data_IF_759828874813
#
_entry.id   IF_759828874813
#
_cell.length_a   1.000
_cell.length_b   1.000
_cell.length_c   1.000
_cell.angle_alpha   90.00
_cell.angle_beta   90.00
_cell.angle_gamma   90.00
#
_symmetry.space_group_name_H-M   'P 1'
#
loop_
_entity.id
_entity.type
_entity.pdbx_description
1 polymer ?
#
# COMPACT_ATOMS: atom_id res chain seq x y z
N UNK A 1 -4.65 18.77 -12.44
CA UNK A 1 -5.13 17.39 -12.17
C UNK A 1 -4.60 16.30 -11.78
N UNK A 2 -4.70 16.03 -10.48
CA UNK A 2 -3.95 14.31 -10.02
C UNK A 2 -5.16 13.77 -9.72
N UNK A 3 -5.63 12.41 -10.68
CA UNK A 3 -6.50 11.61 -11.22
C UNK A 3 -5.78 10.55 -10.52
N UNK A 4 -5.67 9.70 -9.31
CA UNK A 4 -5.18 8.48 -8.88
C UNK A 4 -6.41 7.09 -9.17
N UNK A 5 -6.18 6.40 -9.93
CA UNK A 5 -6.13 5.22 -10.55
C UNK A 5 -5.45 4.11 -9.72
N UNK A 6 -6.07 3.42 -8.53
CA UNK A 6 -6.22 2.25 -7.62
C UNK A 6 -6.08 1.16 -8.42
N UNK A 7 -4.60 0.60 -9.25
CA UNK A 7 -5.33 -0.59 -9.99
C UNK A 7 -4.05 -1.45 -8.80
N UNK A 8 -4.48 -2.47 -8.18
CA UNK A 8 -3.80 -3.43 -7.34
C UNK A 8 -2.91 -4.32 -8.75
N UNK A 9 -1.46 -4.44 -7.98
CA UNK A 9 -0.79 -5.53 -8.65
C UNK A 9 -1.25 -7.19 -8.61
N UNK A 10 -2.14 -7.41 -8.77
CA UNK A 10 -2.76 -9.10 -8.83
C UNK A 10 -3.55 -9.40 -9.93
N UNK A 11 -3.12 -10.43 -10.56
CA UNK A 11 -2.85 -11.16 -12.15
C UNK A 11 -4.18 -11.42 -12.53
N UNK A 12 -5.48 -10.67 -11.95
CA UNK A 12 -6.70 -10.89 -12.80
C UNK A 12 -7.15 -9.99 -13.71
N UNK A 13 -8.00 -10.64 -14.44
CA UNK A 13 -8.65 -9.43 -15.94
C UNK A 13 -9.73 -8.69 -14.77
N UNK A 14 -9.24 -7.30 -14.51
CA UNK A 14 -9.72 -6.59 -14.26
C UNK A 14 -11.91 -6.82 -14.17
N UNK A 15 -12.32 -7.21 -13.57
CA UNK A 15 -13.32 -8.26 -13.99
C UNK A 15 -14.63 -7.06 -13.18
N UNK A 16 -15.15 -5.99 -13.32
CA UNK A 16 -16.14 -5.81 -12.54
C UNK A 16 -15.85 -4.90 -11.34
N UNK A 17 -14.29 -4.70 -10.75
CA UNK A 17 -14.60 -3.45 -9.84
C UNK A 17 -13.57 -2.36 -10.65
N UNK A 18 -14.10 -1.49 -10.62
CA UNK A 18 -13.57 0.09 -10.67
C UNK A 18 -13.69 1.51 -9.75
N UNK A 19 -13.33 2.17 -9.81
CA UNK A 19 -13.35 3.70 -9.15
C UNK A 19 -12.40 4.49 -10.25
N UNK A 20 -13.34 6.03 -10.20
CA UNK A 20 -13.20 7.29 -10.66
C UNK A 20 -13.25 8.07 -9.11
N UNK A 21 -11.77 8.83 -9.39
CA UNK A 21 -11.96 9.57 -8.57
C UNK A 21 -11.76 10.92 -9.35
N UNK A 22 -12.40 12.00 -9.24
CA UNK A 22 -12.70 13.01 -9.61
C UNK A 22 -12.89 13.93 -8.46
N UNK A 23 -12.05 14.85 -7.85
CA UNK A 23 -12.12 15.67 -6.19
C UNK A 23 -13.18 16.53 -6.71
N UNK A 24 -14.36 16.72 -5.61
CA UNK A 24 -14.55 15.97 -4.48
C UNK A 24 -14.85 14.66 -4.93
N UNK A 25 -15.31 14.08 -6.15
CA UNK A 25 -16.22 13.01 -6.33
C UNK A 25 -15.55 11.68 -6.51
N UNK A 26 -16.00 10.58 -5.76
CA UNK A 26 -15.51 9.25 -6.07
C UNK A 26 -16.88 8.17 -6.74
N UNK A 27 -16.32 7.74 -7.72
CA UNK A 27 -17.45 6.97 -8.18
C UNK A 27 -17.20 5.54 -7.61
N UNK A 28 -17.33 4.25 -7.46
CA UNK A 28 -17.23 2.89 -7.35
C UNK A 28 -17.90 1.90 -8.02
N UNK A 29 -17.52 0.83 -9.01
CA UNK A 29 -18.73 0.09 -9.35
C UNK A 29 -18.04 -1.29 -8.54
N UNK A 30 -19.32 -1.82 -7.60
CA UNK A 30 -19.03 -3.21 -6.86
C UNK A 30 -19.13 -4.36 -7.20
N UNK A 31 -18.74 -5.32 -8.18
CA UNK A 31 -19.09 -6.72 -8.17
C UNK A 31 -19.02 -7.96 -7.80
N UNK A 32 -20.14 -8.53 -7.51
CA UNK A 32 -20.39 -9.15 -6.26
C UNK A 32 -19.41 -10.47 -6.44
N UNK A 33 -18.95 -10.78 -7.61
CA UNK A 33 -18.26 -12.85 -7.68
C UNK A 33 -16.79 -11.74 -8.07
N UNK A 34 -16.18 -11.06 -7.12
CA UNK A 34 -15.31 -10.33 -7.45
C UNK A 34 -14.00 -10.89 -5.94
N UNK A 35 -13.40 -11.61 -6.10
CA UNK A 35 -12.30 -12.16 -5.19
C UNK A 35 -11.95 -11.22 -4.59
N UNK A 36 -11.64 -10.12 -4.87
CA UNK A 36 -10.70 -8.93 -4.06
C UNK A 36 -11.52 -8.18 -3.05
N UNK A 37 -12.93 -8.56 -2.89
CA UNK A 37 -13.64 -8.18 -2.19
C UNK A 37 -13.60 -8.45 -0.39
N UNK A 38 -13.24 -9.48 -0.30
CA UNK A 38 -13.10 -10.25 0.52
C UNK A 38 -11.59 -9.22 1.18
N UNK A 39 -10.97 -8.78 0.73
CA UNK A 39 -9.69 -8.74 0.54
C UNK A 39 -9.10 -7.11 1.14
N UNK A 40 -9.25 -6.51 2.47
CA UNK A 40 -9.22 -5.28 2.69
C UNK A 40 -7.22 -5.05 3.13
N UNK A 41 -6.77 -5.98 3.29
CA UNK A 41 -5.40 -5.79 3.19
C UNK A 41 -5.12 -6.24 5.07
N UNK A 42 -4.11 -5.56 4.96
CA UNK A 42 -3.66 -5.52 6.55
C UNK A 42 -4.27 -4.10 7.14
N UNK A 43 -4.79 -4.03 8.31
CA UNK A 43 -4.57 -2.54 8.76
C UNK A 43 -3.55 -1.86 9.09
N UNK A 44 -2.36 -2.34 9.40
CA UNK A 44 -1.18 -1.78 9.70
C UNK A 44 -1.55 -0.91 11.65
N UNK A 45 -2.73 -1.59 12.08
CA UNK A 45 -2.86 -1.15 13.58
C UNK A 45 -3.19 -2.33 14.52
N UNK A 46 -2.81 -3.93 14.18
CA UNK A 46 -2.95 -4.53 14.95
C UNK A 46 -1.20 -4.80 16.02
N UNK A 47 -1.45 -5.62 16.78
CA UNK A 47 -0.38 -5.58 18.00
C UNK A 47 1.03 -5.96 17.72
N UNK A 48 0.87 -6.55 16.28
CA UNK A 48 1.94 -6.94 15.85
C UNK A 48 2.96 -5.83 14.97
N UNK A 49 2.06 -4.51 14.86
CA UNK A 49 2.87 -3.55 14.71
C UNK A 49 3.38 -2.55 15.83
N UNK A 50 4.82 -1.88 15.83
CA UNK A 50 5.59 -1.50 16.81
C UNK A 50 4.46 -0.11 16.77
N UNK A 51 4.40 0.43 18.14
CA UNK A 51 3.88 1.25 18.79
C UNK A 51 4.64 2.29 18.28
N UNK A 52 4.00 3.81 17.69
CA UNK A 52 4.40 4.97 17.67
C UNK A 52 5.04 5.44 18.71
N UNK A 53 5.90 6.00 18.49
CA UNK A 53 6.92 6.82 19.46
C UNK A 53 7.36 8.01 18.58
N UNK A 54 7.26 9.33 19.80
CA UNK A 54 7.66 10.32 19.21
C UNK A 54 9.34 10.61 19.20
N UNK A 55 9.94 10.28 20.17
CA UNK A 55 11.64 9.86 20.46
C UNK A 55 11.82 9.14 19.65
N UNK A 56 11.54 8.29 18.60
CA UNK A 56 12.28 7.51 17.40
C UNK A 56 11.97 8.55 16.31
N UNK A 57 10.76 9.30 16.13
CA UNK A 57 10.34 10.00 15.01
C UNK A 57 12.04 11.20 15.36
N UNK A 58 11.53 11.72 16.29
CA UNK A 58 12.68 13.05 16.84
C UNK A 58 14.24 12.30 16.14
N UNK A 59 14.38 11.18 16.38
CA UNK A 59 16.15 10.75 16.37
C UNK A 59 16.01 10.34 14.72
N UNK A 60 15.05 10.19 13.75
CA UNK A 60 15.02 9.63 12.75
C UNK A 60 15.96 10.27 11.63
N UNK A 61 16.49 9.67 11.18
CA UNK A 61 17.12 10.30 9.94
C UNK A 61 16.20 11.69 8.87
N UNK A 62 14.68 11.36 8.94
CA UNK A 62 14.22 11.87 8.43
C UNK A 62 14.06 13.26 8.82
N UNK A 63 13.76 13.01 10.29
CA UNK A 63 13.58 14.33 11.15
C UNK A 63 14.78 15.77 11.11
N UNK A 64 16.19 14.44 11.50
CA UNK A 64 17.55 15.68 11.44
C UNK A 64 17.56 16.29 10.18
N UNK A 65 17.27 15.63 9.06
CA UNK A 65 17.55 16.07 7.92
C UNK A 65 16.95 17.54 8.05
N UNK A 66 16.01 17.33 8.24
CA UNK A 66 14.89 18.91 8.18
C UNK A 66 14.89 19.98 9.36
N UNK A 67 15.63 19.27 10.59
CA UNK A 67 15.84 20.44 11.98
C UNK A 67 15.10 20.25 12.67
N UNK A 68 13.87 19.09 12.93
CA UNK A 68 12.32 18.84 13.54
C UNK A 68 12.38 19.43 14.70
N UNK A 69 11.89 20.51 15.25
CA UNK A 69 11.94 21.12 16.23
C UNK A 69 10.38 21.42 16.82
N UNK A 70 9.66 20.40 16.28
CA UNK A 70 8.17 20.30 17.10
C UNK A 70 8.09 19.29 18.01
N UNK A 71 7.50 20.65 19.36
CA UNK A 71 6.55 19.93 20.48
C UNK A 71 6.25 18.33 20.01
N UNK A 72 6.48 17.70 21.37
CA UNK A 72 5.49 16.51 21.33
C UNK A 72 3.83 16.64 21.11
N UNK A 73 3.42 17.37 21.75
CA UNK A 73 1.83 17.80 21.88
C UNK A 73 1.82 18.20 20.26
N UNK A 74 2.43 18.88 19.51
CA UNK A 74 1.99 19.17 18.28
C UNK A 74 2.09 18.09 16.76
N UNK A 75 3.08 17.43 17.36
CA UNK A 75 3.44 16.30 16.34
C UNK A 75 2.86 15.09 16.77
N UNK A 76 1.69 14.80 18.26
CA UNK A 76 0.57 14.04 17.69
C UNK A 76 -0.64 14.36 17.94
N UNK A 77 -0.73 15.79 17.48
CA UNK A 77 -1.43 16.91 16.66
C UNK A 77 -1.62 16.55 15.49
N UNK A 78 -0.57 16.94 14.79
CA UNK A 78 -0.61 16.48 13.46
C UNK A 78 -0.68 15.42 12.88
N UNK A 79 -0.06 14.20 13.78
CA UNK A 79 -0.17 12.80 13.46
C UNK A 79 -1.79 12.22 13.52
N UNK A 80 -3.00 12.60 14.60
CA UNK A 80 -3.97 12.80 14.94
C UNK A 80 -5.23 13.64 14.01
N UNK A 81 -4.39 14.45 13.25
CA UNK A 81 -5.26 15.31 12.02
C UNK A 81 -5.07 14.59 10.54
N UNK A 82 -3.87 13.89 10.45
CA UNK A 82 -3.19 13.14 9.07
C UNK A 82 -4.05 11.75 9.34
N UNK A 83 -4.78 10.81 10.34
CA UNK A 83 -5.45 10.03 10.77
C UNK A 83 -6.62 10.13 10.12
N UNK A 84 -6.80 8.99 9.46
CA UNK A 84 -8.75 8.96 8.98
C UNK A 84 -9.70 8.64 10.34
N UNK A 85 -9.24 7.96 11.07
CA UNK A 85 -9.95 7.28 12.17
C UNK A 85 -10.58 8.16 13.03
N UNK A 86 -10.22 9.50 13.50
CA UNK A 86 -10.93 10.77 13.93
C UNK A 86 -12.07 11.25 12.77
N UNK A 87 -12.21 11.30 11.46
CA UNK A 87 -12.86 11.21 10.75
C UNK A 87 -13.96 10.26 10.41
N UNK A 88 -14.12 9.05 10.38
CA UNK A 88 -14.67 8.01 10.39
C UNK A 88 -14.79 7.47 11.85
N UNK A 89 -15.59 7.44 12.71
CA UNK A 89 -16.19 7.25 13.81
C UNK A 89 -16.99 6.22 13.66
N UNK A 90 -17.60 6.01 12.77
CA UNK A 90 -18.67 5.20 12.68
C UNK A 90 -18.37 3.43 12.43
N UNK A 91 -18.91 2.46 13.16
CA UNK A 91 -18.71 1.31 13.12
C UNK A 91 -18.78 0.62 11.72
N UNK A 92 -18.23 -0.66 11.59
CA UNK A 92 -18.04 -1.89 10.56
C UNK A 92 -19.56 -1.80 10.03
N UNK A 93 -20.31 -1.99 11.43
CA UNK A 93 -21.98 -2.52 11.19
C UNK A 93 -22.67 -1.04 10.54
N UNK A 94 -22.29 0.41 10.21
CA UNK A 94 -22.68 1.05 9.52
C UNK A 94 -22.46 1.37 8.48
N UNK A 95 -21.52 0.62 7.36
CA UNK A 95 -20.91 0.63 6.63
C UNK A 95 -21.85 -0.32 5.40
N UNK A 96 -23.25 -0.31 4.60
CA UNK A 96 -23.41 -0.45 3.51
C UNK A 96 -22.64 -0.54 2.65
N UNK A 97 -22.30 -2.67 2.71
CA UNK A 97 -21.62 -2.12 1.25
C UNK A 97 -22.19 -1.43 -0.19
N UNK A 98 -21.50 -1.26 -1.17
CA UNK A 98 -21.90 -1.18 -2.35
C UNK A 98 -22.31 -2.10 -3.05
N UNK A 99 -23.70 -1.95 -3.35
CA UNK A 99 -24.65 -3.07 -3.71
C UNK A 99 -24.84 -3.02 -4.90
N UNK A 100 -25.08 -1.85 -5.01
CA UNK A 100 -26.04 -1.05 -6.83
C UNK A 100 -24.23 -1.28 -7.55
N UNK A 101 -25.01 -1.29 -8.82
CA UNK A 101 -24.22 -1.06 -10.14
C UNK A 101 -22.78 -0.46 -9.90
N UNK A 102 -23.33 1.40 -9.12
CA UNK A 102 -22.62 2.12 -8.91
C UNK A 102 -22.62 2.84 -7.85
N UNK A 103 -21.90 3.54 -6.85
CA UNK A 103 -22.33 4.39 -5.74
C UNK A 103 -21.10 5.24 -5.91
N UNK A 104 -21.92 6.26 -5.26
CA UNK A 104 -20.71 7.65 -5.45
C UNK A 104 -20.78 8.41 -4.14
N UNK A 105 -19.74 9.10 -3.40
CA UNK A 105 -19.05 9.24 -2.58
C UNK A 105 -18.54 10.75 -2.78
N UNK A 106 -18.47 11.53 -1.62
CA UNK A 106 -17.86 12.91 -2.05
C UNK A 106 -16.81 12.59 -0.52
N UNK A 107 -15.66 12.47 -1.19
CA UNK A 107 -14.70 12.31 -0.21
C UNK A 107 -14.23 13.34 0.76
N UNK A 108 -14.60 14.67 0.64
CA UNK A 108 -14.17 16.01 1.17
C UNK A 108 -15.32 15.93 2.18
N UNK A 109 -16.72 15.51 2.62
CA UNK A 109 -17.75 15.19 3.52
C UNK A 109 -17.67 14.45 3.83
N UNK A 110 -17.76 12.89 3.17
CA UNK A 110 -17.27 11.39 3.51
C UNK A 110 -16.06 11.00 3.41
N UNK A 111 -15.45 11.08 3.62
CA UNK A 111 -13.65 10.44 3.46
C UNK A 111 -13.88 8.83 3.78
N UNK A 112 -15.02 8.35 4.70
CA UNK A 112 -15.03 6.72 5.13
C UNK A 112 -15.84 6.04 4.29
N UNK A 113 -16.33 6.87 2.69
CA UNK A 113 -17.59 5.90 1.68
C UNK A 113 -18.42 5.26 2.49
N UNK A 114 -18.88 5.62 3.49
CA UNK A 114 -20.30 5.33 3.82
C UNK A 114 -21.74 5.79 3.54
N UNK A 115 -21.58 6.70 2.98
CA UNK A 115 -23.40 7.11 2.61
C UNK A 115 -22.58 7.69 0.58
N UNK A 116 -23.99 6.58 0.11
CA UNK A 116 -24.05 6.35 -1.31
C UNK A 116 -24.95 7.42 -1.68
N UNK A 117 -24.67 8.19 -2.67
CA UNK A 117 -25.03 9.67 -3.17
C UNK A 117 -25.49 9.45 -4.58
N UNK A 118 -25.72 8.08 -5.15
CA UNK A 118 -26.15 7.60 -6.53
C UNK A 118 -27.09 7.78 -6.83
N UNK A 119 -28.24 8.20 -5.94
CA UNK A 119 -29.70 7.70 -6.14
C UNK A 119 -30.06 9.35 -6.48
N UNK A 120 -28.69 9.92 -5.56
CA UNK A 120 -29.12 11.54 -5.02
C UNK A 120 -28.31 12.12 -6.20
N UNK A 121 -27.34 11.78 -7.22
CA UNK A 121 -26.77 12.66 -8.22
C UNK A 121 -26.54 11.97 -9.22
N UNK A 122 -28.02 11.10 -10.26
CA UNK A 122 -27.36 10.35 -10.93
C UNK A 122 -26.71 10.51 -12.17
N UNK A 123 -27.16 12.30 -12.99
CA UNK A 123 -26.31 12.78 -13.59
C UNK A 123 -24.91 12.67 -13.06
N UNK A 124 -24.54 13.04 -12.40
CA UNK A 124 -22.42 13.23 -11.77
C UNK A 124 -22.22 11.54 -11.99
N UNK A 125 -22.84 10.75 -11.80
CA UNK A 125 -22.99 9.10 -11.74
C UNK A 125 -22.32 8.78 -13.77
N UNK A 126 -23.44 9.04 -14.40
CA UNK A 126 -23.50 9.53 -15.47
C UNK A 126 -21.91 9.96 -16.16
N UNK A 127 -21.35 11.00 -15.77
CA UNK A 127 -20.57 11.83 -15.88
C UNK A 127 -19.12 11.22 -16.13
N UNK A 128 -19.10 10.44 -14.49
CA UNK A 128 -17.73 9.75 -14.24
C UNK A 128 -18.13 8.42 -14.75
N UNK A 129 -18.93 8.14 -14.85
CA UNK A 129 -18.99 6.15 -15.48
C UNK A 129 -18.73 6.61 -17.41
N UNK A 130 -19.12 7.84 -17.85
CA UNK A 130 -18.75 8.01 -19.28
C UNK A 130 -17.19 8.16 -19.08
N UNK A 131 -16.46 9.01 -18.22
CA UNK A 131 -15.30 8.86 -18.45
C UNK A 131 -14.09 7.48 -17.87
N UNK A 132 -15.22 7.01 -17.21
CA UNK A 132 -14.48 5.59 -17.16
C UNK A 132 -14.37 4.59 -18.43
N UNK A 133 -15.66 4.80 -19.58
CA UNK A 133 -15.64 4.27 -20.48
C UNK A 133 -14.61 4.65 -21.70
N UNK A 134 -14.38 6.22 -21.46
CA UNK A 134 -12.85 6.02 -21.83
C UNK A 134 -11.93 5.78 -21.95
N UNK A 135 -11.62 5.23 -20.48
CA UNK A 135 -10.52 4.68 -20.02
C UNK A 135 -10.00 3.29 -20.67
N UNK A 136 -11.83 2.68 -20.41
CA UNK A 136 -11.58 1.61 -20.65
C UNK A 136 -11.55 0.83 -22.36
N UNK A 137 -11.59 1.73 -22.99
CA UNK A 137 -11.37 1.65 -24.64
C UNK A 137 -9.86 1.97 -24.97
N UNK A 138 -8.85 2.50 -24.13
CA UNK A 138 -7.48 2.33 -24.55
C UNK A 138 -6.73 1.33 -23.39
N UNK A 139 -7.27 1.23 -22.49
CA UNK A 139 -6.83 0.15 -21.83
C UNK A 139 -5.81 -0.99 -22.45
N UNK A 140 -4.19 -1.10 -22.01
CA UNK A 140 -3.82 -2.46 -22.79
C UNK A 140 -4.30 -3.87 -22.13
N UNK A 141 -4.79 -4.54 -22.83
CA UNK A 141 -5.19 -6.33 -21.72
C UNK A 141 -3.30 -6.49 -20.25
N UNK A 142 -4.27 -6.70 -19.74
CA UNK A 142 -3.37 -7.49 -18.45
C UNK A 142 -2.51 -8.46 -19.16
N UNK A 143 -1.48 -8.72 -19.09
CA UNK A 143 -0.28 -9.49 -19.61
C UNK A 143 -0.70 -10.98 -18.44
N UNK A 144 -1.31 -12.14 -19.79
CA UNK A 144 -1.20 -13.25 -18.85
C UNK A 144 0.01 -13.55 -18.45
N UNK A 145 -1.29 -14.48 -16.97
CA UNK A 145 0.32 -15.08 -16.18
C UNK A 145 0.73 -15.93 -16.51
N UNK A 146 1.37 -15.55 -16.93
CA UNK A 146 2.92 -16.71 -16.63
C UNK A 146 3.74 -15.75 -15.54
N UNK A 147 3.80 -16.80 -14.56
CA UNK A 147 4.59 -16.31 -13.60
C UNK A 147 6.11 -17.14 -14.05
N UNK A 148 7.17 -16.70 -13.76
CA UNK A 148 8.52 -17.05 -14.09
C UNK A 148 8.35 -18.01 -12.86
N UNK A 149 9.15 -19.41 -12.27
CA UNK A 149 8.88 -20.03 -11.13
C UNK A 149 10.51 -19.79 -10.76
N UNK A 150 11.31 -18.93 -12.05
CA UNK A 150 12.61 -18.24 -11.07
C UNK A 150 12.72 -17.32 -10.43
N UNK A 151 11.22 -16.31 -10.23
CA UNK A 151 11.59 -15.36 -9.57
C UNK A 151 10.70 -15.50 -8.17
N UNK A 152 10.35 -17.00 -7.79
CA UNK A 152 9.48 -17.42 -6.12
C UNK A 152 10.95 -17.51 -5.54
N UNK A 153 10.37 -16.41 -4.09
CA UNK A 153 11.48 -16.26 -3.23
C UNK A 153 12.50 -17.43 -2.87
N UNK A 154 11.34 -18.75 -2.49
CA UNK A 154 12.10 -19.58 -2.43
C UNK A 154 13.82 -20.06 -3.11
N UNK A 155 13.78 -19.26 -3.89
CA UNK A 155 15.03 -19.41 -4.68
C UNK A 155 15.64 -18.54 -4.23
N UNK A 156 15.68 -17.83 -3.55
CA UNK A 156 16.46 -16.33 -2.78
C UNK A 156 16.49 -16.16 -1.89
N UNK A 157 16.78 -17.35 -1.12
CA UNK A 157 16.86 -17.31 0.74
C UNK A 157 15.32 -16.55 1.01
N UNK A 158 14.31 -16.68 0.79
CA UNK A 158 12.78 -16.35 0.67
C UNK A 158 12.92 -14.96 0.60
N UNK A 159 13.55 -14.16 -0.14
CA UNK A 159 13.70 -12.70 -0.41
C UNK A 159 12.83 -12.12 -1.51
N UNK A 160 12.31 -11.28 -1.94
CA UNK A 160 12.10 -10.98 -3.31
C UNK A 160 13.47 -10.47 -3.85
N UNK A 161 13.86 -10.81 -5.13
CA UNK A 161 14.85 -10.34 -5.74
C UNK A 161 15.11 -10.23 -7.18
N UNK A 162 15.50 -9.28 -8.19
CA UNK A 162 15.51 -9.67 -9.39
C UNK A 162 16.24 -10.53 -10.29
N UNK A 163 15.64 -11.41 -11.10
CA UNK A 163 16.08 -12.69 -11.38
C UNK A 163 16.20 -12.75 -12.85
N UNK A 164 15.39 -12.01 -13.69
CA UNK A 164 15.87 -11.54 -15.03
C UNK A 164 16.83 -11.21 -15.56
N UNK A 165 17.85 -10.55 -15.24
CA UNK A 165 18.93 -9.87 -15.69
C UNK A 165 20.28 -10.88 -16.05
N UNK A 166 20.46 -11.22 -17.25
CA UNK A 166 22.07 -12.16 -17.40
C UNK A 166 23.04 -11.66 -17.59
N UNK A 167 23.20 -10.09 -17.40
CA UNK A 167 24.73 -9.80 -17.18
C UNK A 167 25.22 -9.36 -16.03
N UNK A 168 25.28 -11.04 -15.38
CA UNK A 168 25.89 -10.63 -14.31
C UNK A 168 26.43 -9.61 -12.84
N UNK A 169 25.43 -9.71 -11.55
CA UNK A 169 25.34 -10.89 -10.75
C UNK A 169 24.55 -11.34 -10.03
N UNK A 170 23.52 -12.23 -10.57
CA UNK A 170 22.15 -12.56 -9.53
C UNK A 170 22.95 -13.72 -8.40
N UNK A 171 24.14 -13.50 -7.74
CA UNK A 171 24.11 -13.23 -6.43
C UNK A 171 23.58 -12.27 -5.30
N UNK A 172 22.94 -13.07 -4.56
CA UNK A 172 22.68 -12.05 -3.79
C UNK A 172 23.84 -11.38 -2.91
N UNK A 173 24.54 -10.55 -3.04
CA UNK A 173 25.18 -10.19 -1.76
C UNK A 173 26.04 -11.09 -0.85
N UNK A 174 26.41 -12.37 -0.81
CA UNK A 174 26.80 -13.14 0.25
C UNK A 174 26.79 -12.39 1.18
N UNK A 175 25.55 -12.43 2.32
CA UNK A 175 25.68 -11.74 3.86
C UNK A 175 26.45 -12.86 4.26
N UNK A 176 28.20 -11.95 4.31
CA UNK A 176 29.11 -12.68 5.08
C UNK A 176 28.31 -12.30 6.08
N UNK A 177 28.12 -13.75 7.20
CA UNK A 177 27.84 -13.93 8.43
C UNK A 177 29.53 -13.38 8.89
N UNK A 178 29.25 -12.34 10.08
CA UNK A 178 30.18 -11.87 10.48
C UNK A 178 31.35 -12.39 11.26
N UNK A 179 31.74 -13.21 10.28
CA UNK A 179 33.22 -14.47 10.61
C UNK A 179 34.24 -14.04 10.32
N UNK A 180 34.62 -12.87 10.65
CA UNK A 180 35.54 -11.50 11.21
C UNK A 180 36.19 -11.55 12.61
N UNK A 181 35.87 -12.63 14.01
CA UNK A 181 35.88 -12.59 14.84
C UNK A 181 36.81 -13.54 15.12
N UNK A 182 36.59 -15.00 14.26
CA UNK A 182 37.53 -16.38 14.45
C UNK A 182 38.96 -16.24 14.12
N UNK A 183 38.95 -16.01 12.96
CA UNK A 183 40.45 -15.23 12.35
C UNK A 183 41.44 -14.48 13.36
N UNK A 184 40.81 -13.22 14.18
CA UNK A 184 41.75 -12.78 14.56
C UNK A 184 42.17 -13.69 16.04
N UNK A 185 41.13 -13.95 16.68
CA UNK A 185 40.89 -15.03 17.60
C UNK A 185 42.61 -15.96 17.83
N UNK A 186 42.60 -16.64 16.74
CA UNK A 186 43.32 -17.45 15.96
C UNK A 186 44.67 -17.07 16.31
N UNK A 187 45.02 -15.73 15.65
CA UNK A 187 45.92 -15.11 14.88
C UNK A 187 46.76 -14.48 16.28
N UNK A 188 46.07 -14.07 17.54
CA UNK A 188 46.21 -13.65 19.06
C UNK A 188 46.62 -14.59 19.63
N UNK A 189 46.44 -16.12 19.74
CA UNK A 189 46.45 -17.27 20.54
C UNK A 189 48.28 -17.70 19.83
N UNK A 190 48.39 -18.03 18.75
CA UNK A 190 49.94 -18.37 17.68
C UNK A 190 50.62 -17.28 18.64
N UNK A 191 50.23 -16.05 17.97
CA UNK A 191 51.31 -14.93 18.55
C UNK A 191 51.99 -14.62 20.31
N UNK A 192 50.98 -14.98 21.04
CA UNK A 192 51.53 -15.63 22.57
C UNK A 192 52.23 -16.56 22.72
N UNK A 193 52.10 -17.60 21.82
CA UNK A 193 53.00 -19.04 22.24
C UNK A 193 54.66 -18.76 21.20
N UNK A 194 55.12 -17.81 21.43
CA UNK A 194 56.29 -17.57 20.40
C UNK A 194 56.94 -16.07 21.46
#
# INVERSE_FOLDING_TARGET
TNISILLPAHPCPINGNEALIKWPWKVVRYTKDSVLNTYAGESGRGTEVPQYSVDQILQSQAALAINLTLPEMDLLALRSQASIDSRCTETTASVKPCVQDYCLFNLETDPCEIKDLSSTFPSLVGALTHVLGGYRQIMVPPVPNTQDPRALPHNWQNYWAPWADTTGTGMAPPHTPLTSTLVICLLLLLLRSL
#
